data_IF_604630361462
#
_entry.id   IF_604630361462
#
_cell.length_a   1.000
_cell.length_b   1.000
_cell.length_c   1.000
_cell.angle_alpha   90.00
_cell.angle_beta   90.00
_cell.angle_gamma   90.00
#
_symmetry.space_group_name_H-M   'P 1'
#
loop_
_entity.id
_entity.type
_entity.pdbx_description
1 polymer ?
#
# COMPACT_ATOMS: atom_id res chain seq x y z
N UNK A 1 5.22 -42.63 25.90
CA UNK A 1 4.31 -41.51 26.14
C UNK A 1 3.01 -41.56 25.43
N UNK A 2 1.46 -41.71 26.24
CA UNK A 2 0.44 -41.98 25.35
C UNK A 2 0.10 -40.50 25.09
N UNK A 3 -0.06 -40.37 23.40
CA UNK A 3 -0.52 -39.48 22.85
C UNK A 3 -1.74 -39.12 23.26
N UNK A 4 -1.96 -37.85 23.72
CA UNK A 4 -3.06 -37.28 24.27
C UNK A 4 -3.70 -36.73 23.29
N UNK A 5 -4.42 -37.51 22.33
CA UNK A 5 -5.16 -37.43 21.02
C UNK A 5 -6.98 -36.55 21.94
N UNK A 6 -7.07 -36.22 20.78
CA UNK A 6 -8.30 -35.63 20.75
C UNK A 6 -9.51 -36.69 21.31
N UNK A 7 -9.32 -37.76 20.74
CA UNK A 7 -10.01 -38.66 21.54
C UNK A 7 -9.98 -39.39 22.82
N UNK A 8 -9.02 -39.42 23.34
CA UNK A 8 -8.50 -40.04 24.46
C UNK A 8 -8.70 -39.08 25.54
N UNK A 9 -9.04 -37.23 25.41
CA UNK A 9 -9.46 -36.66 25.91
C UNK A 9 -11.09 -36.44 26.22
N UNK A 10 -11.65 -36.22 25.17
CA UNK A 10 -12.81 -36.89 25.29
C UNK A 10 -13.71 -38.19 25.96
N UNK A 11 -12.88 -38.91 25.96
CA UNK A 11 -13.45 -40.34 26.16
C UNK A 11 -13.30 -40.01 28.37
N UNK A 12 -12.06 -39.45 28.51
CA UNK A 12 -11.89 -38.74 29.88
C UNK A 12 -13.02 -37.86 30.41
N UNK A 13 -13.11 -36.82 29.90
CA UNK A 13 -13.88 -36.06 29.94
C UNK A 13 -15.50 -36.93 30.12
N UNK A 14 -15.75 -38.07 29.12
CA UNK A 14 -16.82 -38.41 29.61
C UNK A 14 -16.80 -39.00 30.82
N UNK A 15 -15.57 -39.82 31.32
CA UNK A 15 -15.83 -40.85 32.11
C UNK A 15 -15.78 -39.83 33.54
N UNK A 16 -14.97 -38.56 33.91
CA UNK A 16 -14.93 -37.39 35.13
C UNK A 16 -16.06 -37.16 34.91
N UNK A 17 -17.05 -36.94 34.29
CA UNK A 17 -18.89 -36.51 34.17
C UNK A 17 -19.53 -36.95 34.59
N UNK A 18 -19.47 -38.88 34.77
CA UNK A 18 -20.21 -39.59 34.28
C UNK A 18 -21.18 -39.69 33.84
N UNK A 19 -20.87 -39.23 32.56
CA UNK A 19 -21.31 -39.47 31.14
C UNK A 19 -21.58 -40.64 30.40
N UNK A 20 -22.71 -40.61 29.70
CA UNK A 20 -23.13 -42.05 28.78
C UNK A 20 -22.24 -41.38 27.11
N UNK A 21 -21.83 -42.52 26.42
CA UNK A 21 -21.64 -41.66 24.69
C UNK A 21 -22.85 -40.90 24.22
N UNK A 22 -23.90 -41.73 24.08
CA UNK A 22 -25.24 -40.98 23.69
C UNK A 22 -25.75 -39.88 24.18
N UNK A 23 -25.53 -39.48 25.83
CA UNK A 23 -25.33 -38.25 26.42
C UNK A 23 -24.68 -37.04 26.09
N UNK A 24 -23.39 -37.63 25.92
CA UNK A 24 -22.29 -36.90 25.67
C UNK A 24 -22.73 -36.11 23.83
N UNK A 25 -23.15 -37.23 23.20
CA UNK A 25 -23.39 -36.65 21.44
C UNK A 25 -24.17 -35.98 21.11
N UNK A 26 -25.31 -36.21 22.35
CA UNK A 26 -26.46 -35.05 22.04
C UNK A 26 -26.01 -33.48 22.71
N UNK A 27 -25.33 -33.80 23.84
CA UNK A 27 -24.53 -32.01 24.34
C UNK A 27 -23.92 -31.80 23.02
N UNK A 28 -23.20 -31.91 22.19
CA UNK A 28 -22.11 -31.91 21.05
C UNK A 28 -22.74 -31.72 20.00
N UNK A 29 -24.35 -31.79 19.93
CA UNK A 29 -25.29 -32.07 18.66
C UNK A 29 -24.39 -32.86 17.72
N UNK A 30 -24.19 -33.72 17.95
CA UNK A 30 -23.83 -34.94 17.01
C UNK A 30 -24.78 -36.18 17.39
N UNK A 31 -25.01 -36.94 16.00
CA UNK A 31 -25.87 -37.82 15.97
C UNK A 31 -24.87 -38.96 16.67
N UNK A 32 -25.55 -39.83 17.73
CA UNK A 32 -24.93 -41.07 18.42
C UNK A 32 -24.59 -41.95 17.60
N UNK A 33 -24.66 -42.60 16.57
CA UNK A 33 -23.76 -43.35 15.83
C UNK A 33 -22.33 -42.45 14.81
N UNK A 34 -22.71 -41.61 15.10
CA UNK A 34 -21.38 -40.88 14.25
C UNK A 34 -20.24 -40.82 14.50
N UNK A 35 -20.70 -40.27 16.36
CA UNK A 35 -20.29 -39.89 17.32
C UNK A 35 -19.36 -41.74 17.87
N UNK A 36 -19.93 -42.57 17.78
CA UNK A 36 -19.36 -43.39 18.02
C UNK A 36 -18.41 -44.31 16.89
N UNK A 37 -18.89 -43.81 15.77
CA UNK A 37 -17.80 -44.00 14.39
C UNK A 37 -16.29 -43.01 14.98
N UNK A 38 -16.58 -41.79 14.91
CA UNK A 38 -15.47 -40.96 15.86
C UNK A 38 -14.85 -41.00 16.78
N UNK A 39 -14.84 -42.23 17.60
CA UNK A 39 -14.55 -42.65 19.07
C UNK A 39 -13.73 -43.93 18.63
N UNK A 40 -14.83 -45.02 18.58
CA UNK A 40 -13.72 -46.06 17.98
C UNK A 40 -13.43 -46.49 17.07
N UNK A 41 -13.31 -46.18 15.97
CA UNK A 41 -13.45 -46.30 14.56
C UNK A 41 -12.14 -45.25 14.14
N UNK A 42 -12.21 -44.21 14.79
CA UNK A 42 -10.73 -43.48 14.67
C UNK A 42 -11.20 -42.31 13.03
N UNK A 43 -12.64 -42.73 12.96
CA UNK A 43 -12.70 -41.82 11.69
C UNK A 43 -12.46 -40.30 12.26
N UNK A 44 -12.30 -39.37 11.18
CA UNK A 44 -11.47 -38.04 10.73
C UNK A 44 -12.52 -37.37 11.77
N UNK A 45 -12.66 -36.04 12.60
CA UNK A 45 -13.50 -35.17 12.81
C UNK A 45 -13.79 -33.77 11.42
N UNK A 46 -14.94 -33.76 11.46
CA UNK A 46 -15.33 -32.58 11.05
C UNK A 46 -15.10 -31.70 11.38
N UNK A 47 -14.93 -29.95 11.28
CA UNK A 47 -14.64 -28.52 11.69
C UNK A 47 -16.20 -28.84 12.35
N UNK A 48 -17.14 -28.83 12.01
CA UNK A 48 -18.41 -28.71 12.92
C UNK A 48 -18.95 -30.00 14.25
N UNK A 49 -18.02 -31.11 14.11
CA UNK A 49 -17.74 -31.87 14.53
C UNK A 49 -17.24 -31.92 15.98
N UNK A 50 -15.88 -30.79 15.69
CA UNK A 50 -15.17 -30.82 16.33
C UNK A 50 -15.55 -29.51 17.68
N UNK A 51 -16.38 -28.79 16.88
CA UNK A 51 -16.81 -26.93 17.61
C UNK A 51 -17.97 -27.69 18.40
N UNK A 52 -18.73 -28.98 18.16
CA UNK A 52 -19.69 -29.29 19.01
C UNK A 52 -19.01 -30.17 20.50
N UNK A 53 -17.89 -30.22 19.80
CA UNK A 53 -17.16 -31.29 21.29
C UNK A 53 -16.59 -30.39 22.29
N UNK A 54 -16.17 -29.27 21.37
CA UNK A 54 -15.11 -28.40 22.17
C UNK A 54 -16.77 -27.44 23.18
N UNK A 55 -17.47 -27.02 22.70
CA UNK A 55 -18.55 -26.64 23.47
C UNK A 55 -19.27 -27.13 24.41
N UNK A 56 -19.28 -28.49 23.89
CA UNK A 56 -20.15 -29.55 24.95
C UNK A 56 -19.33 -29.90 26.32
N UNK A 57 -17.81 -29.57 25.89
CA UNK A 57 -16.75 -29.94 27.54
C UNK A 57 -16.60 -28.57 27.93
N UNK A 58 -17.12 -27.42 27.37
CA UNK A 58 -17.20 -26.02 27.87
C UNK A 58 -15.49 -25.46 27.93
N UNK A 59 -15.13 -25.65 26.84
CA UNK A 59 -13.94 -25.36 25.94
C UNK A 59 -13.71 -24.23 25.27
N UNK A 60 -12.58 -23.42 25.25
CA UNK A 60 -12.26 -22.32 23.86
C UNK A 60 -12.77 -23.11 22.95
N UNK A 61 -12.93 -22.58 22.15
CA UNK A 61 -13.50 -22.45 20.59
C UNK A 61 -12.09 -23.59 19.99
N UNK A 62 -10.88 -22.84 19.84
CA UNK A 62 -9.70 -23.46 19.55
C UNK A 62 -8.95 -24.34 20.08
N UNK A 63 -9.22 -24.73 21.15
CA UNK A 63 -8.84 -25.90 22.05
C UNK A 63 -8.04 -26.63 21.43
N UNK A 64 -8.67 -27.41 20.11
CA UNK A 64 -8.30 -28.78 19.49
C UNK A 64 -7.49 -28.30 18.88
N UNK A 65 -7.07 -27.34 17.81
CA UNK A 65 -7.04 -27.02 16.86
C UNK A 65 -5.64 -27.43 16.38
N UNK A 66 -4.75 -27.02 17.15
CA UNK A 66 -3.23 -27.78 16.92
C UNK A 66 -3.54 -29.26 16.65
N UNK A 67 -4.07 -30.16 17.71
CA UNK A 67 -3.96 -31.67 17.83
C UNK A 67 -4.85 -31.57 16.29
N UNK A 68 -5.84 -31.56 15.84
CA UNK A 68 -6.61 -31.40 14.81
C UNK A 68 -6.03 -30.85 13.49
N UNK A 69 -4.79 -30.63 13.59
CA UNK A 69 -3.97 -29.95 12.06
C UNK A 69 -3.28 -31.28 12.09
N UNK A 70 -1.93 -31.86 13.34
CA UNK A 70 -1.68 -33.14 13.59
C UNK A 70 -2.33 -34.15 12.79
N UNK A 71 -3.90 -34.31 13.51
CA UNK A 71 -4.63 -35.60 12.74
C UNK A 71 -5.01 -35.41 11.71
N UNK A 72 -5.29 -34.47 11.46
CA UNK A 72 -5.28 -34.21 9.33
C UNK A 72 -4.27 -34.95 8.93
N UNK A 73 -2.88 -34.92 8.87
CA UNK A 73 -1.85 -35.44 8.12
C UNK A 73 -1.51 -36.83 8.56
N UNK A 74 -1.32 -36.95 10.35
CA UNK A 74 -0.98 -38.35 10.46
C UNK A 74 -1.89 -39.33 10.27
N UNK A 75 -3.45 -39.41 10.46
CA UNK A 75 -3.96 -40.47 10.18
C UNK A 75 -4.40 -40.94 8.60
N UNK A 76 -4.50 -40.11 7.57
CA UNK A 76 -5.20 -40.30 6.52
C UNK A 76 -4.46 -39.20 5.86
N UNK A 77 -4.88 -39.20 4.19
CA UNK A 77 -3.95 -38.14 3.51
C UNK A 77 -5.01 -36.71 3.60
N UNK A 78 -4.10 -35.76 3.30
CA UNK A 78 -5.33 -34.38 3.21
C UNK A 78 -6.51 -34.39 2.84
N UNK A 79 -7.40 -34.26 3.33
CA UNK A 79 -8.81 -34.26 2.81
C UNK A 79 -9.37 -32.43 2.69
N UNK A 80 -9.10 -31.98 1.61
CA UNK A 80 -9.52 -30.67 1.35
C UNK A 80 -10.77 -30.35 1.70
N UNK A 81 -11.85 -30.87 2.06
CA UNK A 81 -13.13 -30.70 2.60
C UNK A 81 -13.19 -30.36 4.29
N UNK A 82 -11.88 -31.10 4.77
CA UNK A 82 -11.90 -30.70 6.31
C UNK A 82 -10.89 -29.59 6.14
N UNK A 83 -10.05 -29.28 5.89
CA UNK A 83 -8.69 -28.66 5.92
C UNK A 83 -9.54 -26.61 5.46
N UNK A 84 -10.19 -26.73 4.18
CA UNK A 84 -11.02 -25.47 3.95
C UNK A 84 -11.63 -24.95 4.86
N UNK A 85 -12.23 -25.55 5.53
CA UNK A 85 -13.30 -24.64 6.79
C UNK A 85 -12.51 -24.84 7.93
N UNK A 86 -11.50 -25.09 8.11
CA UNK A 86 -10.52 -25.36 8.86
C UNK A 86 -9.66 -23.89 9.09
N UNK A 87 -9.40 -23.75 7.83
CA UNK A 87 -8.14 -22.72 7.69
C UNK A 87 -8.99 -21.18 7.39
N UNK A 88 -10.56 -21.10 7.19
CA UNK A 88 -11.39 -19.67 7.42
C UNK A 88 -11.46 -19.86 8.53
N UNK A 89 -11.77 -20.92 9.30
CA UNK A 89 -11.86 -20.39 11.03
C UNK A 89 -11.09 -20.29 11.40
N UNK A 90 -9.94 -21.02 11.41
CA UNK A 90 -8.29 -20.08 11.54
C UNK A 90 -8.32 -18.83 11.49
N UNK A 91 -8.27 -18.45 10.43
CA UNK A 91 -8.42 -16.62 10.19
C UNK A 91 -9.45 -15.92 11.26
N UNK A 92 -10.56 -16.20 10.95
CA UNK A 92 -11.80 -15.89 12.35
C UNK A 92 -11.45 -15.67 13.67
N UNK A 93 -10.39 -16.67 14.01
CA UNK A 93 -10.19 -16.45 15.39
C UNK A 93 -8.43 -16.21 15.61
N UNK A 94 -7.97 -15.72 14.22
CA UNK A 94 -6.51 -15.38 14.71
C UNK A 94 -5.35 -16.31 14.74
N UNK A 95 -6.23 -17.65 14.83
CA UNK A 95 -4.93 -18.71 14.64
C UNK A 95 -3.99 -19.34 13.57
N UNK A 96 -3.18 -17.94 13.27
CA UNK A 96 -1.94 -18.42 12.35
C UNK A 96 -1.28 -18.91 12.49
N UNK A 97 -0.79 -19.58 13.48
CA UNK A 97 -0.27 -20.70 13.82
C UNK A 97 -0.69 -21.86 13.41
N UNK A 98 -1.98 -22.22 13.34
CA UNK A 98 -2.73 -23.55 12.75
C UNK A 98 -2.53 -23.39 11.40
N UNK A 99 -2.84 -22.15 10.51
CA UNK A 99 -2.06 -21.90 9.32
C UNK A 99 -1.02 -22.76 8.31
N UNK A 100 -0.48 -22.02 9.16
CA UNK A 100 1.68 -22.10 8.91
C UNK A 100 1.61 -23.62 9.18
N UNK A 101 1.38 -24.33 10.43
CA UNK A 101 1.41 -25.59 10.49
C UNK A 101 0.24 -26.51 9.26
N UNK A 102 -0.36 -26.11 8.77
CA UNK A 102 -0.89 -26.54 7.19
C UNK A 102 -0.35 -26.69 6.10
N UNK A 103 0.27 -25.24 5.83
CA UNK A 103 0.67 -24.83 4.78
C UNK A 103 2.29 -25.64 4.96
N UNK A 104 3.02 -26.06 6.12
CA UNK A 104 4.49 -26.86 6.18
C UNK A 104 4.45 -28.01 5.72
N UNK A 105 3.16 -28.59 5.97
CA UNK A 105 2.55 -29.70 5.00
C UNK A 105 2.29 -29.98 3.95
N UNK A 106 1.86 -29.13 3.16
CA UNK A 106 1.50 -28.55 1.95
C UNK A 106 2.19 -28.23 1.20
N UNK A 107 3.43 -27.52 1.21
CA UNK A 107 4.43 -26.72 0.64
C UNK A 107 4.50 -27.88 -0.59
N UNK A 108 5.05 -29.46 -0.58
CA UNK A 108 5.56 -30.51 -1.47
C UNK A 108 4.83 -31.24 -2.15
N UNK A 109 3.43 -30.72 -2.52
CA UNK A 109 2.20 -31.02 -2.86
C UNK A 109 1.17 -30.13 -3.63
N UNK A 110 1.89 -30.10 -5.13
CA UNK A 110 1.30 -29.05 -6.15
C UNK A 110 0.20 -29.03 -6.63
N UNK A 111 -0.95 -30.08 -5.77
CA UNK A 111 -2.15 -29.84 -5.90
C UNK A 111 -3.11 -29.07 -5.42
N UNK A 112 -2.62 -28.87 -4.43
CA UNK A 112 -3.38 -27.66 -3.20
C UNK A 112 -2.90 -26.25 -3.60
N UNK A 113 -2.13 -25.97 -4.73
CA UNK A 113 -2.02 -24.75 -4.86
C UNK A 113 -2.99 -23.85 -5.34
N UNK A 114 -3.91 -24.11 -6.25
CA UNK A 114 -5.13 -23.76 -6.56
C UNK A 114 -6.38 -23.72 -5.30
N UNK A 115 -6.23 -24.63 -4.87
CA UNK A 115 -7.52 -24.55 -3.60
C UNK A 115 -6.99 -23.77 -2.61
N UNK A 116 -5.44 -23.95 -1.90
CA UNK A 116 -5.07 -22.44 -1.32
C UNK A 116 -5.40 -21.13 -1.88
N UNK A 117 -5.02 -20.85 -3.05
CA UNK A 117 -5.36 -19.60 -3.74
C UNK A 117 -6.60 -19.28 -3.32
N UNK A 118 -7.95 -20.26 -4.37
CA UNK A 118 -8.56 -19.70 -3.65
C UNK A 118 -9.44 -19.80 -2.44
N UNK A 119 -9.06 -19.81 -1.41
CA UNK A 119 -9.16 -19.60 -0.12
C UNK A 119 -8.48 -18.14 0.33
N UNK A 120 -7.10 -18.19 -0.09
CA UNK A 120 -6.55 -16.98 -0.09
C UNK A 120 -7.36 -15.69 -0.59
N UNK A 121 -7.57 -15.51 -1.81
CA UNK A 121 -8.47 -14.79 -2.06
C UNK A 121 -10.05 -14.67 -1.44
N UNK A 122 -10.49 -15.62 -0.70
CA UNK A 122 -11.87 -15.45 -0.31
C UNK A 122 -11.14 -14.44 1.01
N UNK A 123 -10.48 -15.05 2.08
CA UNK A 123 -9.58 -14.09 3.33
C UNK A 123 -9.75 -12.76 3.15
N UNK A 124 -8.77 -13.00 1.75
CA UNK A 124 -8.56 -11.43 1.52
C UNK A 124 -9.67 -10.37 1.36
N UNK A 125 -10.43 -10.75 0.43
CA UNK A 125 -11.51 -10.37 0.01
C UNK A 125 -12.74 -9.70 1.50
N UNK A 126 -12.53 -11.16 2.41
CA UNK A 126 -12.77 -11.08 3.89
C UNK A 126 -12.24 -10.01 4.96
N UNK A 127 -11.26 -9.17 4.42
CA UNK A 127 -10.40 -8.65 5.11
C UNK A 127 -9.63 -9.52 6.57
N UNK A 128 -9.29 -10.47 5.87
CA UNK A 128 -8.44 -11.80 7.04
C UNK A 128 -6.94 -11.41 6.44
N UNK A 129 -6.64 -10.23 6.62
CA UNK A 129 -5.22 -9.80 5.34
C UNK A 129 -3.88 -10.70 5.91
N UNK A 130 -3.50 -10.90 7.15
CA UNK A 130 -2.52 -11.61 7.68
C UNK A 130 -3.04 -13.09 7.44
N UNK A 131 -3.81 -13.58 7.43
CA UNK A 131 -3.79 -15.29 7.23
C UNK A 131 -3.62 -15.77 5.30
N UNK A 132 -4.66 -14.45 4.59
CA UNK A 132 -4.41 -14.55 3.35
C UNK A 132 -2.85 -14.45 2.75
N UNK A 133 -2.19 -13.35 4.11
CA UNK A 133 -0.72 -13.33 2.98
C UNK A 133 0.06 -14.41 3.34
N UNK A 134 -0.09 -15.06 4.54
CA UNK A 134 0.21 -16.26 5.02
C UNK A 134 0.21 -17.88 3.89
N UNK A 135 -1.00 -17.53 3.13
CA UNK A 135 -1.86 -18.47 2.35
C UNK A 135 -0.84 -18.36 0.77
N UNK A 136 -1.01 -16.84 0.58
CA UNK A 136 -0.49 -16.24 -0.77
C UNK A 136 1.33 -16.64 -0.70
N UNK A 137 1.75 -16.59 0.48
CA UNK A 137 3.26 -17.27 0.29
C UNK A 137 3.30 -18.64 0.58
N UNK A 138 2.27 -19.59 0.97
CA UNK A 138 2.33 -20.73 1.09
C UNK A 138 2.71 -21.69 -0.87
N UNK A 139 1.59 -20.12 -1.81
CA UNK A 139 1.00 -20.95 -3.14
C UNK A 139 1.95 -20.29 -3.88
N UNK A 140 2.47 -19.16 -3.57
CA UNK A 140 3.76 -19.06 -4.21
C UNK A 140 5.34 -19.82 -3.77
N UNK A 141 5.09 -21.15 -3.12
CA UNK A 141 6.52 -21.84 -2.71
C UNK A 141 5.96 -22.48 -3.31
N UNK A 142 4.59 -23.24 -3.53
CA UNK A 142 4.24 -24.64 -4.06
C UNK A 142 4.59 -24.05 -5.55
N UNK A 143 4.12 -23.34 -6.55
CA UNK A 143 4.28 -22.90 -7.59
C UNK A 143 5.71 -22.34 -8.12
N UNK A 144 6.48 -22.02 -7.41
CA UNK A 144 7.89 -21.21 -7.62
C UNK A 144 8.61 -21.30 -8.80
N UNK A 145 8.36 -22.77 -9.40
CA UNK A 145 8.77 -23.48 -10.95
C UNK A 145 7.87 -22.83 -11.85
N UNK A 146 6.53 -22.96 -11.74
CA UNK A 146 5.27 -22.65 -12.66
C UNK A 146 5.63 -21.06 -13.26
N UNK A 147 5.64 -20.81 -14.72
CA UNK A 147 5.19 -19.24 -15.40
C UNK A 147 3.58 -19.28 -15.41
N UNK A 148 2.76 -18.97 -14.01
CA UNK A 148 1.38 -19.06 -13.88
C UNK A 148 0.60 -17.61 -13.79
N UNK A 149 0.54 -17.38 -14.16
CA UNK A 149 -0.60 -15.96 -13.67
C UNK A 149 -0.99 -15.97 -12.52
N UNK A 150 -1.20 -17.05 -11.86
CA UNK A 150 -1.78 -17.60 -10.31
C UNK A 150 -0.45 -16.99 -9.58
N UNK A 151 0.75 -17.64 -9.70
CA UNK A 151 1.57 -16.87 -9.25
C UNK A 151 1.91 -15.68 -9.28
N UNK A 152 1.90 -15.32 -10.55
CA UNK A 152 2.46 -13.38 -10.29
C UNK A 152 1.27 -12.50 -9.63
N UNK A 153 -0.11 -13.25 -9.62
CA UNK A 153 -1.19 -12.41 -9.08
C UNK A 153 -0.86 -12.78 -6.93
N UNK A 154 -0.37 -14.00 -6.60
CA UNK A 154 0.09 -13.93 -5.20
C UNK A 154 1.09 -13.27 -5.09
N UNK A 155 2.28 -12.65 -5.98
CA UNK A 155 3.29 -11.80 -5.92
C UNK A 155 2.59 -10.68 -5.78
N UNK A 156 1.57 -10.05 -6.64
CA UNK A 156 1.12 -8.94 -6.56
C UNK A 156 0.46 -8.89 -5.08
N UNK A 157 -0.52 -9.67 -4.80
CA UNK A 157 -1.02 -9.44 -3.89
C UNK A 157 0.14 -9.50 -2.13
N UNK A 158 0.82 -10.39 -2.32
CA UNK A 158 1.69 -10.16 -1.40
C UNK A 158 2.74 -8.97 -1.34
N UNK A 159 2.81 -8.34 -2.60
CA UNK A 159 3.41 -6.83 -2.37
C UNK A 159 1.85 -5.72 -1.88
N UNK A 160 1.27 -6.14 -2.42
CA UNK A 160 0.25 -5.08 -1.85
C UNK A 160 -0.43 -4.61 -0.33
N UNK A 161 -0.20 -6.26 0.17
CA UNK A 161 -0.12 -6.66 1.67
C UNK A 161 0.80 -6.02 2.48
N UNK A 162 2.20 -5.74 1.78
CA UNK A 162 3.42 -5.58 2.74
C UNK A 162 3.78 -4.29 2.49
N UNK A 163 3.19 -3.48 1.91
CA UNK A 163 2.96 -1.60 2.00
C UNK A 163 3.05 -1.37 3.35
N UNK A 164 3.94 -0.71 3.64
CA UNK A 164 3.79 0.33 4.91
C UNK A 164 4.13 1.54 5.02
N UNK A 165 4.09 2.20 6.12
CA UNK A 165 5.10 3.63 6.03
C UNK A 165 6.43 3.78 5.88
N UNK A 166 7.27 2.46 6.43
CA UNK A 166 8.63 2.14 6.02
C UNK A 166 9.25 1.95 4.21
N UNK A 167 9.44 3.08 3.71
CA UNK A 167 10.01 2.67 2.63
C UNK A 167 10.71 1.51 2.25
N UNK A 168 12.05 1.31 3.58
CA UNK A 168 12.79 0.09 2.82
C UNK A 168 12.21 -0.64 2.65
N UNK A 169 11.45 -1.35 3.35
CA UNK A 169 10.23 -2.43 3.02
C UNK A 169 9.29 -2.45 2.17
N UNK A 170 8.92 -1.17 1.68
CA UNK A 170 8.13 -1.00 0.46
C UNK A 170 9.16 -1.57 -0.78
N UNK A 171 10.55 -0.55 -1.03
CA UNK A 171 11.27 -0.89 -1.75
C UNK A 171 11.83 -3.17 -1.82
N UNK A 172 11.82 -3.20 -1.06
CA UNK A 172 12.08 -4.69 -1.04
C UNK A 172 10.32 -5.28 -1.33
N UNK A 173 9.72 -4.97 -1.37
CA UNK A 173 8.28 -5.68 -1.75
C UNK A 173 8.04 -4.81 -3.39
N UNK A 174 8.13 -4.26 -3.88
CA UNK A 174 8.36 -3.61 -4.73
C UNK A 174 9.40 -4.24 -6.07
N UNK A 175 10.61 -4.16 -5.40
CA UNK A 175 11.68 -4.93 -5.99
C UNK A 175 11.41 -7.16 -6.31
N UNK A 176 10.50 -6.96 -5.48
CA UNK A 176 10.31 -8.51 -5.38
C UNK A 176 9.53 -9.31 -6.23
N UNK A 177 8.54 -8.25 -6.32
CA UNK A 177 7.23 -7.89 -7.59
C UNK A 177 7.43 -7.74 -8.49
N UNK A 178 8.10 -6.83 -8.57
CA UNK A 178 8.60 -6.13 -10.37
C UNK A 178 8.46 -7.31 -11.49
N UNK A 179 9.33 -8.27 -11.15
CA UNK A 179 9.61 -9.05 -12.24
C UNK A 179 8.27 -10.19 -12.86
N UNK A 180 6.96 -10.14 -11.87
CA UNK A 180 6.11 -10.82 -12.08
C UNK A 180 4.81 -9.88 -12.91
N UNK A 181 4.98 -8.42 -12.84
CA UNK A 181 3.89 -7.86 -13.27
C UNK A 181 4.02 -7.62 -14.46
N UNK A 182 4.28 -8.62 -15.78
CA UNK A 182 3.90 -8.49 -17.37
C UNK A 182 3.76 -9.85 -17.42
N UNK A 183 3.28 -10.74 -16.42
CA UNK A 183 2.47 -12.09 -16.08
C UNK A 183 1.21 -12.23 -15.85
N UNK A 184 0.49 -10.97 -15.26
CA UNK A 184 -0.67 -10.28 -14.59
C UNK A 184 -1.73 -10.23 -16.27
N UNK A 185 -2.88 -10.75 -15.49
CA UNK A 185 -3.79 -10.07 -16.92
C UNK A 185 -4.06 -8.86 -17.45
N UNK A 186 -4.38 -8.24 -18.27
CA UNK A 186 -4.16 -6.71 -18.69
C UNK A 186 -4.62 -6.40 -17.74
N UNK A 187 -5.86 -6.08 -17.42
CA UNK A 187 -6.40 -5.86 -16.17
C UNK A 187 -5.68 -5.60 -14.51
N UNK A 188 -5.16 -6.63 -14.42
CA UNK A 188 -4.42 -6.16 -13.15
C UNK A 188 -3.33 -6.27 -13.31
N UNK A 189 -2.91 -6.02 -14.14
CA UNK A 189 -1.50 -5.32 -14.81
C UNK A 189 -1.35 -4.07 -14.75
N UNK A 190 -2.27 -3.56 -15.20
CA UNK A 190 -2.56 -2.05 -15.12
C UNK A 190 -2.65 -1.40 -13.48
N UNK A 191 -3.66 -2.11 -12.71
CA UNK A 191 -3.53 -1.93 -11.36
C UNK A 191 -2.33 -1.95 -10.61
N UNK A 192 -1.44 -2.83 -10.56
CA UNK A 192 -0.26 -3.47 -10.48
C UNK A 192 1.12 -2.27 -10.56
N UNK A 193 1.01 -1.97 -12.01
CA UNK A 193 2.04 -0.81 -12.32
C UNK A 193 1.76 0.21 -11.68
N UNK A 194 0.41 0.59 -11.79
CA UNK A 194 -0.22 1.89 -10.78
C UNK A 194 0.35 1.32 -10.09
N UNK A 195 0.67 0.80 -9.14
CA UNK A 195 0.54 0.42 -7.65
C UNK A 195 2.20 0.53 -7.45
N UNK A 196 3.16 0.17 -8.33
CA UNK A 196 4.82 0.17 -8.47
C UNK A 196 4.94 1.72 -8.55
N UNK A 197 4.16 1.97 -9.84
CA UNK A 197 4.61 3.52 -9.87
C UNK A 197 4.49 4.58 -8.48
N UNK A 198 3.63 4.20 -7.66
CA UNK A 198 3.59 4.94 -6.40
C UNK A 198 4.35 4.56 -5.55
N UNK A 199 4.29 3.26 -5.27
CA UNK A 199 5.99 2.69 -4.31
C UNK A 199 7.11 4.02 -5.04
N UNK A 200 7.47 3.84 -6.68
CA UNK A 200 8.88 4.54 -6.88
C UNK A 200 8.51 6.02 -6.64
N UNK A 201 7.48 6.63 -7.09
CA UNK A 201 7.30 8.16 -6.63
C UNK A 201 7.66 8.20 -5.34
N UNK A 202 7.08 7.40 -4.44
CA UNK A 202 7.22 7.55 -2.69
C UNK A 202 9.10 7.29 -2.59
N UNK A 203 9.60 6.66 -3.07
CA UNK A 203 11.02 6.46 -3.18
C UNK A 203 11.73 7.34 -4.13
N UNK A 204 11.39 8.05 -4.62
CA UNK A 204 12.25 9.09 -5.26
C UNK A 204 12.71 8.43 -6.92
N UNK A 205 12.17 7.46 -7.02
CA UNK A 205 12.82 6.45 -8.10
C UNK A 205 12.55 7.27 -9.56
N UNK A 206 12.69 8.07 -10.35
CA UNK A 206 11.95 8.85 -11.01
C UNK A 206 12.21 8.41 -12.13
N UNK A 207 12.73 7.58 -12.64
CA UNK A 207 13.32 6.94 -13.72
C UNK A 207 12.64 5.47 -13.96
N UNK A 208 12.17 5.40 -12.84
CA UNK A 208 11.47 3.83 -12.41
C UNK A 208 9.83 4.51 -12.65
N UNK A 209 9.58 5.33 -12.32
CA UNK A 209 8.17 5.92 -12.43
C UNK A 209 8.26 6.19 -14.12
N UNK A 210 9.36 7.20 -14.54
CA UNK A 210 8.71 7.16 -15.99
C UNK A 210 8.28 6.31 -16.70
N UNK A 211 9.42 5.01 -16.95
CA UNK A 211 9.66 3.94 -17.40
C UNK A 211 8.03 2.78 -17.32
N UNK A 212 7.30 2.93 -16.00
CA UNK A 212 6.49 2.15 -15.70
C UNK A 212 4.94 3.42 -16.29
N UNK A 213 5.20 4.13 -16.08
CA UNK A 213 4.25 5.41 -17.12
C UNK A 213 4.19 5.22 -18.20
N UNK A 214 4.99 4.67 -18.90
CA UNK A 214 5.23 4.37 -20.26
C UNK A 214 4.43 2.91 -20.59
N UNK A 215 4.95 2.00 -19.85
CA UNK A 215 4.09 0.61 -20.17
C UNK A 215 2.77 1.07 -19.77
N UNK A 216 2.08 1.76 -18.46
CA UNK A 216 1.06 1.92 -17.81
C UNK A 216 -0.22 2.52 -19.39
N UNK A 217 0.68 3.78 -20.16
CA UNK A 217 -0.31 4.01 -20.97
C UNK A 217 -0.15 3.15 -22.35
N UNK A 218 0.56 2.67 -22.71
CA UNK A 218 1.41 1.64 -23.74
C UNK A 218 -0.24 0.47 -23.55
N UNK A 219 -0.40 -0.14 -22.58
CA UNK A 219 -1.23 -1.06 -22.07
C UNK A 219 -2.41 -0.38 -22.23
N UNK A 220 -3.02 0.44 -21.52
CA UNK A 220 -4.48 1.02 -21.43
C UNK A 220 -4.74 1.90 -22.39
N UNK A 221 -3.85 2.30 -23.89
CA UNK A 221 -4.04 2.53 -24.88
C UNK A 221 -4.54 1.61 -25.73
N UNK A 222 -3.89 0.45 -25.87
CA UNK A 222 -4.58 -1.17 -26.32
C UNK A 222 -5.90 -1.94 -25.81
N UNK A 223 -5.54 -1.14 -24.59
CA UNK A 223 -7.10 -1.97 -23.76
C UNK A 223 -8.46 -1.29 -24.45
N UNK A 224 -7.92 0.17 -24.39
CA UNK A 224 -9.00 1.25 -24.57
C UNK A 224 -9.59 1.10 -26.08
N UNK A 225 -8.21 1.00 -27.17
CA UNK A 225 -9.19 0.66 -28.43
C UNK A 225 -9.50 -0.46 -28.33
N UNK A 226 -9.20 -1.77 -27.87
CA UNK A 226 -10.24 -2.89 -27.98
C UNK A 226 -11.79 -2.92 -27.43
N UNK A 227 -11.20 -1.65 -26.38
CA UNK A 227 -12.67 -1.68 -25.70
C UNK A 227 -14.00 -0.78 -26.49
N UNK A 228 -13.24 -0.24 -27.62
CA UNK A 228 -14.43 0.47 -28.67
C UNK A 228 -14.42 -0.49 -29.83
N UNK A 229 -14.46 -1.51 -29.61
CA UNK A 229 -14.54 -2.51 -30.93
C UNK A 229 -15.98 -3.01 -30.56
N UNK A 230 -16.88 -3.30 -31.14
CA UNK A 230 -18.04 -4.05 -31.57
C UNK A 230 -17.63 -5.64 -30.71
N UNK A 231 -18.55 -5.68 -29.16
CA UNK A 231 -18.41 -6.70 -28.56
C UNK A 231 -18.84 -8.29 -29.71
N UNK A 232 -17.83 -9.44 -29.82
CA UNK A 232 -18.44 -10.30 -30.07
C UNK A 232 -19.20 -11.17 -29.13
N UNK A 233 -20.52 -11.70 -28.97
CA UNK A 233 -20.97 -11.99 -28.03
C UNK A 233 -20.64 -12.83 -26.94
N UNK A 234 -19.21 -13.66 -26.72
CA UNK A 234 -19.03 -14.68 -26.17
C UNK A 234 -17.86 -14.45 -25.16
N UNK A 235 -17.23 -13.41 -24.64
CA UNK A 235 -16.09 -12.96 -23.73
C UNK A 235 -16.67 -12.20 -22.41
N UNK A 236 -16.61 -12.37 -21.28
CA UNK A 236 -16.29 -12.05 -20.05
C UNK A 236 -15.49 -11.51 -19.69
N UNK A 237 -15.29 -10.37 -20.76
CA UNK A 237 -13.57 -9.32 -19.87
C UNK A 237 -14.00 -9.14 -18.73
N UNK A 238 -12.97 -9.35 -17.95
CA UNK A 238 -12.62 -8.58 -16.76
C UNK A 238 -13.01 -7.46 -16.74
N UNK A 239 -13.41 -6.37 -15.96
CA UNK A 239 -13.54 -4.99 -16.11
C UNK A 239 -12.36 -4.43 -15.12
N UNK A 240 -11.85 -3.50 -15.68
CA UNK A 240 -10.49 -2.88 -14.83
C UNK A 240 -11.27 -1.84 -13.77
N UNK A 241 -10.61 -1.95 -12.72
CA UNK A 241 -10.79 -1.37 -11.16
C UNK A 241 -10.64 0.30 -11.55
N UNK A 242 -10.56 0.89 -13.02
CA UNK A 242 -10.75 2.65 -13.29
C UNK A 242 -10.87 2.48 -14.79
N UNK A 243 -11.45 2.73 -15.43
CA UNK A 243 -11.86 2.94 -16.97
C UNK A 243 -10.13 2.98 -17.74
N UNK A 244 -9.88 2.76 -18.85
CA UNK A 244 -8.67 2.40 -19.79
C UNK A 244 -8.15 3.76 -19.48
N UNK A 245 -8.94 4.73 -19.93
CA UNK A 245 -8.63 6.48 -20.51
C UNK A 245 -8.09 7.03 -18.41
N UNK A 246 -8.71 6.08 -17.43
CA UNK A 246 -8.08 6.85 -16.10
C UNK A 246 -6.49 6.82 -16.05
N UNK A 247 -6.27 4.89 -16.60
CA UNK A 247 -4.26 5.14 -16.93
C UNK A 247 -3.70 5.80 -17.98
N UNK A 248 -4.62 5.83 -19.18
CA UNK A 248 -3.80 6.82 -19.92
C UNK A 248 -3.48 8.29 -19.32
N UNK A 249 -4.60 8.75 -18.52
CA UNK A 249 -4.53 10.09 -18.18
C UNK A 249 -3.08 10.49 -17.10
N UNK A 250 -3.32 9.29 -16.26
CA UNK A 250 -2.81 9.27 -15.29
C UNK A 250 -1.35 8.86 -15.45
N UNK A 251 -0.75 8.36 -16.40
CA UNK A 251 0.85 7.99 -17.02
C UNK A 251 1.25 9.18 -17.02
N UNK A 252 0.29 9.89 -18.28
CA UNK A 252 0.81 11.23 -18.46
C UNK A 252 0.83 11.84 -17.14
N UNK A 253 -0.05 12.55 -16.26
CA UNK A 253 0.71 12.81 -14.84
C UNK A 253 1.65 12.47 -14.31
N UNK A 254 2.12 11.20 -14.58
CA UNK A 254 3.37 10.75 -13.81
C UNK A 254 4.42 11.03 -14.75
N UNK A 255 4.51 11.43 -15.89
CA UNK A 255 5.08 11.50 -16.59
C UNK A 255 6.04 13.16 -16.09
N UNK A 256 4.63 13.46 -16.60
CA UNK A 256 5.34 14.92 -16.29
C UNK A 256 5.75 15.87 -14.82
N UNK A 257 5.07 14.64 -13.74
CA UNK A 257 6.03 14.70 -12.18
C UNK A 257 7.55 14.31 -12.49
N UNK A 258 7.48 13.10 -13.46
CA UNK A 258 9.51 12.82 -13.59
C UNK A 258 9.99 13.52 -14.11
N UNK A 259 9.43 14.28 -15.13
CA UNK A 259 10.07 15.44 -15.71
C UNK A 259 10.45 16.53 -14.96
N UNK A 260 9.11 17.26 -14.58
CA UNK A 260 9.66 18.13 -13.19
C UNK A 260 10.79 17.90 -12.31
N UNK A 261 11.48 16.56 -12.13
CA UNK A 261 12.32 16.37 -11.14
C UNK A 261 13.38 16.32 -11.99
N UNK A 262 13.64 15.73 -13.09
CA UNK A 262 14.35 16.27 -14.13
C UNK A 262 14.47 17.63 -14.52
N UNK A 263 14.02 18.47 -13.56
CA UNK A 263 13.64 20.25 -14.33
C UNK A 263 13.79 19.99 -15.72
N UNK A 264 13.29 18.91 -16.14
CA UNK A 264 13.08 19.67 -17.90
C UNK A 264 11.28 20.04 -18.05
N UNK A 265 11.54 21.39 -17.42
CA UNK A 265 9.96 21.91 -17.50
C UNK A 265 9.26 21.77 -18.86
N UNK A 266 9.92 22.49 -19.75
CA UNK A 266 9.56 22.41 -20.71
C UNK A 266 8.88 20.83 -21.23
N UNK A 267 9.31 19.88 -21.05
CA UNK A 267 8.78 18.44 -21.57
C UNK A 267 7.77 18.05 -20.01
N UNK A 268 7.84 18.47 -19.05
CA UNK A 268 6.87 18.42 -17.84
C UNK A 268 5.65 19.41 -18.81
N UNK A 269 5.83 20.82 -18.86
CA UNK A 269 4.76 21.34 -19.92
C UNK A 269 3.70 20.76 -21.17
N UNK A 270 4.65 19.98 -21.74
CA UNK A 270 4.38 18.93 -22.97
C UNK A 270 3.21 17.98 -22.23
N UNK A 271 4.05 17.42 -21.61
CA UNK A 271 3.20 16.11 -20.79
C UNK A 271 2.16 16.67 -20.18
N UNK A 272 1.50 18.05 -18.89
CA UNK A 272 0.70 18.33 -18.63
C UNK A 272 -0.48 18.61 -19.83
N UNK A 273 0.08 18.80 -20.98
CA UNK A 273 -0.63 19.13 -22.04
C UNK A 273 -1.59 18.01 -22.59
N UNK A 274 -0.93 16.62 -22.32
CA UNK A 274 -1.49 15.70 -22.78
C UNK A 274 -2.67 15.05 -22.09
N UNK A 275 -2.96 15.25 -21.23
CA UNK A 275 -3.90 15.16 -19.98
C UNK A 275 -4.76 15.87 -19.64
N UNK A 276 -5.20 17.12 -20.51
CA UNK A 276 -5.99 18.27 -20.84
C UNK A 276 -7.09 17.96 -21.68
N UNK A 277 -7.77 18.41 -21.52
CA UNK A 277 -9.44 18.69 -22.57
C UNK A 277 -9.57 16.85 -22.95
N UNK A 278 -9.78 16.10 -22.03
CA UNK A 278 -9.91 14.55 -22.05
C UNK A 278 -11.03 14.03 -22.55
N UNK A 279 -12.21 15.07 -22.74
CA UNK A 279 -13.90 14.74 -23.31
C UNK A 279 -13.46 15.27 -24.42
N UNK A 280 -12.20 15.46 -25.36
CA UNK A 280 -12.39 15.66 -26.77
C UNK A 280 -12.12 13.98 -27.80
N UNK A 281 -11.52 13.18 -26.45
CA UNK A 281 -11.56 12.04 -27.02
C UNK A 281 -11.87 11.47 -26.26
N UNK A 282 -12.01 11.09 -25.40
CA UNK A 282 -12.77 10.28 -24.56
C UNK A 282 -14.40 9.65 -25.16
N UNK A 283 -14.79 8.99 -25.62
CA UNK A 283 -15.83 8.27 -25.87
C UNK A 283 -16.57 7.72 -24.80
N UNK A 284 -17.31 8.38 -23.23
CA UNK A 284 -17.78 7.76 -22.33
C UNK A 284 -18.35 8.90 -22.02
N UNK A 285 -19.54 8.85 -22.10
CA UNK A 285 -20.37 9.66 -21.07
C UNK A 285 -21.15 9.50 -20.04
N UNK A 286 -20.56 8.83 -19.14
CA UNK A 286 -20.97 8.56 -18.27
C UNK A 286 -20.55 9.48 -17.22
N UNK A 287 -21.40 9.44 -15.58
CA UNK A 287 -20.40 10.40 -14.72
C UNK A 287 -19.31 10.39 -14.31
N UNK A 288 -18.76 9.16 -14.04
CA UNK A 288 -17.47 8.70 -13.45
C UNK A 288 -16.28 9.33 -14.74
N UNK A 289 -16.97 9.80 -16.04
CA UNK A 289 -15.89 9.88 -16.95
C UNK A 289 -15.86 11.28 -17.07
N UNK A 290 -17.42 11.94 -17.01
CA UNK A 290 -16.88 13.91 -16.41
C UNK A 290 -16.76 14.01 -15.04
N UNK A 291 -16.54 12.92 -14.09
CA UNK A 291 -15.78 13.60 -12.75
C UNK A 291 -14.30 13.36 -13.36
N UNK A 292 -13.46 12.22 -13.84
CA UNK A 292 -12.34 12.38 -14.26
C UNK A 292 -11.74 13.23 -15.23
N UNK A 293 -12.35 13.60 -16.47
CA UNK A 293 -11.73 15.12 -17.26
C UNK A 293 -11.72 15.79 -16.63
N UNK A 294 -13.01 16.50 -15.66
CA UNK A 294 -12.71 17.55 -15.09
C UNK A 294 -11.56 17.42 -13.98
N UNK A 295 -11.87 16.23 -13.10
CA UNK A 295 -10.44 16.39 -12.19
C UNK A 295 -8.60 16.22 -13.03
N UNK A 296 -8.88 15.78 -14.24
CA UNK A 296 -7.36 15.92 -15.07
C UNK A 296 -6.87 16.94 -15.96
N UNK A 297 -7.86 18.03 -16.03
CA UNK A 297 -7.94 19.31 -16.32
C UNK A 297 -8.21 20.16 -15.67
N UNK A 298 -8.18 19.82 -14.30
CA UNK A 298 -7.89 20.74 -12.88
C UNK A 298 -6.32 20.46 -12.73
N UNK A 299 -6.14 19.45 -12.78
CA UNK A 299 -4.45 18.68 -12.30
C UNK A 299 -3.45 19.33 -13.42
N UNK A 300 -3.85 19.21 -14.88
CA UNK A 300 -3.53 19.97 -16.20
C UNK A 300 -3.22 21.63 -15.88
N UNK A 301 -4.18 22.18 -15.42
CA UNK A 301 -3.92 23.71 -15.12
C UNK A 301 -3.07 23.93 -14.23
N UNK A 302 -3.09 23.44 -13.49
CA UNK A 302 -2.18 23.43 -11.77
C UNK A 302 -1.01 23.40 -12.40
N UNK A 303 -0.31 22.35 -12.71
CA UNK A 303 0.78 21.60 -13.22
C UNK A 303 1.53 22.66 -14.46
N UNK A 304 0.69 22.85 -15.52
CA UNK A 304 0.86 23.91 -16.47
C UNK A 304 1.65 25.33 -15.96
N UNK A 305 0.48 26.15 -14.89
CA UNK A 305 1.03 27.32 -14.11
C UNK A 305 2.36 26.67 -13.26
N UNK A 306 2.45 25.84 -12.33
CA UNK A 306 3.67 25.40 -12.05
C UNK A 306 5.03 25.27 -12.72
N UNK A 307 4.95 24.56 -13.53
CA UNK A 307 6.08 23.97 -14.34
C UNK A 307 6.51 24.98 -14.91
N UNK A 308 5.63 26.39 -15.36
CA UNK A 308 5.83 27.66 -16.30
C UNK A 308 7.02 28.73 -14.94
N UNK A 309 6.01 28.60 -14.07
CA UNK A 309 6.71 28.94 -13.24
C UNK A 309 8.45 28.98 -12.96
N UNK A 310 8.37 26.97 -12.04
CA UNK A 310 9.43 26.47 -11.87
C UNK A 310 10.44 27.09 -13.19
N UNK A 311 10.11 26.85 -14.77
CA UNK A 311 11.28 27.69 -15.68
C UNK A 311 11.47 28.95 -15.64
N UNK A 312 11.04 29.95 -14.74
CA UNK A 312 11.26 31.19 -14.41
C UNK A 312 10.59 32.37 -14.81
N UNK A 313 9.43 31.76 -15.61
CA UNK A 313 8.16 32.90 -15.72
C UNK A 313 7.54 33.19 -14.69
N UNK A 314 8.33 34.24 -13.72
CA UNK A 314 8.23 34.79 -12.74
C UNK A 314 6.72 35.68 -12.92
N UNK A 315 5.96 36.24 -14.09
CA UNK A 315 4.91 36.83 -14.16
C UNK A 315 3.31 35.44 -14.00
N UNK A 316 3.68 34.62 -13.64
CA UNK A 316 2.58 33.75 -13.41
C UNK A 316 2.21 33.26 -12.00
N UNK A 317 3.51 33.99 -11.10
CA UNK A 317 3.15 33.60 -9.97
C UNK A 317 2.26 33.98 -9.39
N UNK A 318 1.55 35.48 -9.24
CA UNK A 318 0.20 35.89 -8.95
C UNK A 318 -1.01 34.97 -9.60
N UNK A 319 -1.19 34.42 -11.10
CA UNK A 319 -1.85 33.50 -11.50
C UNK A 319 -1.90 32.47 -10.65
N UNK A 320 -0.65 32.02 -10.30
CA UNK A 320 -0.46 30.17 -9.16
C UNK A 320 -0.99 30.83 -8.00
N UNK A 321 -0.52 31.89 -7.20
CA UNK A 321 -0.85 31.76 -5.61
C UNK A 321 -2.44 31.95 -5.69
N UNK A 322 -3.33 32.32 -6.54
CA UNK A 322 -4.96 32.63 -6.78
C UNK A 322 -5.24 31.13 -6.95
N UNK A 323 -4.74 30.39 -7.57
CA UNK A 323 -5.23 29.06 -7.91
C UNK A 323 -5.06 28.53 -6.58
N UNK A 324 -3.35 28.41 -5.90
CA UNK A 324 -3.36 27.14 -4.74
C UNK A 324 -4.60 28.13 -3.69
N UNK A 325 -4.71 29.40 -3.75
CA UNK A 325 -5.47 29.80 -2.55
C UNK A 325 -7.28 29.57 -2.99
N UNK A 326 -7.67 28.55 -3.95
CA UNK A 326 -8.74 28.39 -4.48
C UNK A 326 -8.78 26.72 -3.85
N UNK A 327 -7.76 26.26 -3.31
CA UNK A 327 -7.63 24.63 -3.12
C UNK A 327 -6.86 24.49 -1.73
N UNK A 328 -7.59 24.53 -0.51
CA UNK A 328 -6.94 24.32 0.40
C UNK A 328 -6.08 23.50 0.84
N UNK A 329 -5.92 22.16 0.48
CA UNK A 329 -5.50 21.18 0.49
C UNK A 329 -3.87 20.72 -0.75
N UNK A 330 -4.04 21.98 -1.51
CA UNK A 330 -2.74 22.04 -2.66
C UNK A 330 -1.69 23.32 -1.65
N UNK A 331 -2.83 24.23 -1.18
CA UNK A 331 -1.67 25.84 -0.46
C UNK A 331 -0.47 24.84 0.22
N UNK A 332 -0.04 23.72 1.18
CA UNK A 332 1.46 23.59 1.47
C UNK A 332 2.43 23.22 0.33
N UNK A 333 1.55 22.31 -0.14
CA UNK A 333 2.65 21.56 -1.46
C UNK A 333 3.23 23.14 -2.82
N UNK A 334 2.15 23.95 -2.71
CA UNK A 334 2.33 24.91 -3.63
C UNK A 334 3.57 25.90 -2.66
N UNK A 335 3.34 26.24 -1.22
CA UNK A 335 4.28 27.23 -0.61
C UNK A 335 5.25 26.53 -1.11
N UNK A 336 5.53 25.16 -0.75
CA UNK A 336 6.73 24.39 -1.37
C UNK A 336 7.60 25.02 -2.24
N UNK A 337 7.04 24.69 -3.55
CA UNK A 337 7.21 25.50 -4.93
C UNK A 337 8.00 26.65 -4.89
N UNK A 338 6.43 27.65 -4.33
CA UNK A 338 6.98 29.02 -4.28
C UNK A 338 8.31 29.46 -3.57
N UNK A 339 8.71 28.90 -2.61
CA UNK A 339 9.96 29.16 -1.46
C UNK A 339 11.09 28.33 -2.54
N UNK A 340 11.34 27.50 -3.48
CA UNK A 340 12.31 27.31 -3.82
C UNK A 340 12.65 28.09 -5.51
N UNK A 341 11.04 28.67 -6.03
CA UNK A 341 11.58 30.10 -6.87
C UNK A 341 11.46 30.75 -6.84
N UNK A 342 11.29 31.43 -5.45
CA UNK A 342 11.68 32.74 -4.65
C UNK A 342 13.71 32.46 -4.30
N UNK A 343 14.20 31.17 -3.49
CA UNK A 343 15.07 31.27 -3.45
C UNK A 343 16.02 30.92 -4.95
N UNK A 344 15.50 30.58 -5.78
CA UNK A 344 16.02 30.87 -7.51
C UNK A 344 16.58 31.45 -8.12
N UNK A 345 15.08 32.77 -8.21
CA UNK A 345 15.53 34.12 -8.55
C UNK A 345 15.27 35.01 -8.31
N UNK A 346 15.67 34.91 -6.86
CA UNK A 346 15.73 36.08 -5.66
C UNK A 346 14.74 37.14 -5.89
N UNK A 347 13.39 36.60 -5.73
CA UNK A 347 11.80 37.13 -5.38
C UNK A 347 11.54 37.36 -4.24
N UNK A 348 10.66 38.71 -3.81
CA UNK A 348 10.40 38.84 -2.54
C UNK A 348 8.83 38.44 -2.27
N UNK A 349 8.93 37.00 -1.45
CA UNK A 349 7.55 36.34 -0.98
C UNK A 349 6.93 36.86 0.08
N UNK A 350 6.86 37.68 0.75
CA UNK A 350 6.68 37.76 2.27
C UNK A 350 5.33 38.08 2.30
N UNK A 351 4.86 38.60 1.81
CA UNK A 351 2.85 39.02 1.30
C UNK A 351 2.54 37.48 1.22
N UNK A 352 3.22 36.71 0.38
CA UNK A 352 2.51 35.37 0.06
C UNK A 352 2.53 34.63 1.22
N UNK A 353 3.73 34.39 2.14
CA UNK A 353 3.94 33.88 3.06
C UNK A 353 3.36 34.40 4.29
N UNK A 354 2.79 35.52 4.26
CA UNK A 354 1.77 36.39 5.45
C UNK A 354 0.27 35.93 5.36
N UNK A 355 0.01 35.93 3.78
CA UNK A 355 -1.20 35.50 3.62
C UNK A 355 -1.58 33.96 3.73
N UNK A 356 -0.40 33.24 4.01
CA UNK A 356 -0.65 31.49 4.07
C UNK A 356 0.20 30.99 5.51
N UNK A 357 0.15 32.14 5.77
CA UNK A 357 0.99 31.99 7.23
C UNK A 357 0.58 30.96 8.27
N UNK A 358 -0.96 30.30 8.15
CA UNK A 358 -1.80 28.86 9.17
C UNK A 358 -1.42 27.76 8.29
N UNK A 359 -1.07 27.51 6.98
CA UNK A 359 -0.74 27.01 6.19
C UNK A 359 1.18 26.05 6.34
N UNK A 360 1.84 27.22 6.76
CA UNK A 360 2.98 26.52 7.20
C UNK A 360 3.03 26.13 8.20
N UNK A 361 2.67 25.66 9.57
CA UNK A 361 3.26 24.91 10.52
C UNK A 361 2.86 23.15 10.19
N UNK A 362 3.21 22.63 10.54
CA UNK A 362 2.95 20.65 10.35
C UNK A 362 1.70 20.79 10.38
N UNK A 363 0.72 19.97 9.80
CA UNK A 363 0.02 19.30 9.74
C UNK A 363 -0.13 17.72 9.44
N UNK A 364 -0.89 16.89 9.99
CA UNK A 364 -0.42 15.76 9.88
C UNK A 364 -2.09 15.22 8.78
N UNK A 365 -1.65 15.05 7.06
CA UNK A 365 -2.84 15.20 6.89
C UNK A 365 -3.43 13.36 6.90
N UNK A 366 -4.37 12.90 6.91
CA UNK A 366 -5.07 11.86 6.37
C UNK A 366 -5.48 11.52 5.00
N UNK A 367 -4.46 11.47 3.84
CA UNK A 367 -4.07 11.40 2.55
C UNK A 367 -5.11 10.13 1.72
N UNK A 368 -5.70 10.40 0.89
CA UNK A 368 -6.51 9.45 0.09
C UNK A 368 -5.86 8.20 -0.44
N UNK A 369 -4.44 8.45 0.06
CA UNK A 369 -3.26 7.56 -1.18
C UNK A 369 -3.21 6.25 0.14
N UNK A 370 -3.18 6.77 1.36
CA UNK A 370 -3.09 5.62 2.09
C UNK A 370 -1.97 5.77 3.24
N UNK A 371 -1.27 5.13 3.87
CA UNK A 371 -0.36 5.45 5.49
C UNK A 371 0.82 5.28 4.72
N UNK A 372 0.88 5.25 3.45
CA UNK A 372 2.42 5.15 3.02
C UNK A 372 3.20 6.40 2.37
N UNK A 373 2.07 7.86 2.72
CA UNK A 373 2.04 8.81 2.29
C UNK A 373 2.86 9.96 3.43
N UNK A 374 2.72 9.58 4.94
CA UNK A 374 3.11 9.94 5.65
C UNK A 374 4.20 10.86 5.82
N UNK A 375 4.96 9.66 5.71
CA UNK A 375 6.97 10.05 5.78
C UNK A 375 7.30 10.84 4.87
N UNK A 376 6.07 10.91 3.42
CA UNK A 376 6.34 11.40 2.24
C UNK A 376 6.32 13.02 2.44
N UNK A 377 5.10 13.20 3.14
CA UNK A 377 4.98 14.47 3.90
C UNK A 377 5.49 15.49 5.04
N UNK A 378 6.45 14.15 5.17
CA UNK A 378 7.44 14.44 7.00
C UNK A 378 8.18 15.01 6.23
N UNK A 379 8.74 14.31 5.33
CA UNK A 379 10.03 14.72 4.56
C UNK A 379 9.93 16.25 3.28
N UNK A 380 8.90 16.39 2.82
CA UNK A 380 8.14 17.35 2.08
C UNK A 380 8.63 18.56 3.36
N UNK A 381 8.20 18.28 4.21
CA UNK A 381 8.31 19.42 5.02
C UNK A 381 9.34 19.94 6.13
N UNK A 382 10.24 18.85 6.21
CA UNK A 382 11.95 19.05 6.29
C UNK A 382 12.07 19.74 5.50
N UNK A 383 12.61 19.63 4.26
CA UNK A 383 12.39 19.98 2.99
C UNK A 383 12.04 21.82 3.16
N UNK A 384 10.70 21.73 3.12
CA UNK A 384 10.47 23.04 3.35
C UNK A 384 11.14 24.40 4.01
N UNK A 385 11.20 23.58 5.08
CA UNK A 385 11.64 24.63 6.24
C UNK A 385 12.79 25.04 5.58
N UNK A 386 13.72 23.94 5.46
CA UNK A 386 14.98 24.29 4.81
C UNK A 386 15.40 25.12 4.03
N UNK A 387 14.49 25.16 2.67
CA UNK A 387 14.24 26.16 1.48
C UNK A 387 13.71 27.49 2.28
N UNK A 388 12.92 27.39 3.26
CA UNK A 388 12.25 29.09 4.11
C UNK A 388 13.31 29.24 5.17
N UNK A 389 13.97 28.79 5.51
CA UNK A 389 15.11 29.12 6.28
C UNK A 389 16.41 29.52 5.81
N UNK A 390 16.38 29.09 4.10
CA UNK A 390 17.38 30.05 3.00
C UNK A 390 16.72 31.48 2.38
N UNK A 391 15.45 31.21 2.63
CA UNK A 391 14.82 32.43 2.34
C UNK A 391 15.03 33.58 3.19
N UNK A 392 14.71 33.56 4.39
CA UNK A 392 14.48 33.94 5.39
C UNK A 392 16.18 34.61 5.73
N UNK A 393 17.23 33.56 5.59
CA UNK A 393 18.51 34.18 5.61
C UNK A 393 18.84 35.43 4.66
N UNK A 394 18.50 35.71 3.41
CA UNK A 394 18.66 35.99 2.45
C UNK A 394 17.67 37.75 2.99
N UNK A 395 16.31 37.64 3.32
CA UNK A 395 15.82 38.59 3.93
C UNK A 395 15.46 39.24 5.09
N UNK A 396 15.58 38.16 6.49
CA UNK A 396 15.85 38.53 7.94
C UNK A 396 16.31 37.56 8.49
N UNK A 397 17.73 37.74 8.25
CA UNK A 397 18.57 36.66 8.99
C UNK A 397 18.47 35.92 10.30
N UNK A 398 17.74 36.56 11.60
CA UNK A 398 17.87 36.39 12.72
C UNK A 398 16.32 35.21 12.75
N UNK A 399 15.26 35.35 11.53
CA UNK A 399 14.14 34.16 11.32
C UNK A 399 14.70 33.27 10.35
N UNK A 400 15.83 33.19 9.91
CA UNK A 400 16.54 32.60 8.94
C UNK A 400 17.10 31.26 9.96
N UNK A 401 17.85 31.59 10.80
CA UNK A 401 18.58 30.54 11.86
C UNK A 401 17.56 30.51 12.75
N UNK A 402 16.57 30.51 13.01
CA UNK A 402 15.30 29.66 13.71
C UNK A 402 14.65 28.41 12.92
N UNK A 403 14.34 29.28 11.84
CA UNK A 403 13.28 28.43 10.94
C UNK A 403 14.57 27.22 10.29
N UNK A 404 15.87 27.35 10.20
CA UNK A 404 16.60 26.08 9.83
C UNK A 404 16.47 25.29 11.26
N UNK A 405 17.10 26.20 12.61
CA UNK A 405 17.11 24.98 13.56
C UNK A 405 15.91 23.93 13.59
N UNK A 406 14.70 24.88 13.08
CA UNK A 406 13.45 24.15 13.34
C UNK A 406 12.92 22.71 12.60
N UNK A 407 13.91 23.10 11.15
CA UNK A 407 13.49 22.14 10.18
C UNK A 407 14.54 21.09 10.72
N UNK A 408 15.91 21.32 11.29
CA UNK A 408 17.03 20.30 11.41
C UNK A 408 16.30 19.08 12.23
N UNK A 409 15.91 19.69 13.45
CA UNK A 409 14.81 19.35 15.13
C UNK A 409 13.72 18.32 14.01
N UNK A 410 13.19 18.85 13.50
CA UNK A 410 12.28 18.04 12.39
C UNK A 410 12.95 16.65 12.06
N UNK A 411 14.04 17.01 10.55
CA UNK A 411 14.70 15.90 9.75
C UNK A 411 14.96 15.09 10.83
N UNK A 412 16.06 15.38 11.68
CA UNK A 412 16.18 14.72 13.02
C UNK A 412 14.82 14.08 13.96
N UNK A 413 14.42 14.63 13.92
CA UNK A 413 13.04 13.54 14.82
C UNK A 413 12.13 12.12 13.62
N UNK A 414 12.22 12.70 12.26
CA UNK A 414 11.91 12.05 11.59
C UNK A 414 12.83 11.10 10.98
N UNK A 415 13.86 11.01 11.31
CA UNK A 415 15.55 9.74 10.86
C UNK A 415 15.79 10.30 9.45
N UNK A 416 15.14 11.62 8.94
CA UNK A 416 15.83 12.02 7.69
C UNK A 416 17.12 12.38 7.04
N UNK A 417 18.47 11.46 7.27
CA UNK A 417 19.66 11.70 6.55
C UNK A 417 19.64 12.82 5.70
N UNK A 418 19.06 12.68 5.17
CA UNK A 418 18.74 13.38 3.12
C UNK A 418 18.71 14.77 3.76
N UNK A 419 17.40 15.20 4.38
CA UNK A 419 17.64 16.85 4.66
C UNK A 419 18.05 17.42 6.04
N UNK A 420 18.60 16.26 6.83
CA UNK A 420 19.37 16.89 7.97
C UNK A 420 20.67 17.37 7.13
N UNK A 421 21.67 16.40 6.31
CA UNK A 421 22.50 16.77 5.39
C UNK A 421 22.24 18.41 4.83
N UNK A 422 21.05 18.52 3.97
CA UNK A 422 21.05 19.77 3.27
C UNK A 422 20.81 20.94 4.03
N UNK A 423 19.98 20.69 5.08
CA UNK A 423 19.68 21.73 6.15
C UNK A 423 21.07 22.17 6.89
N UNK A 424 22.19 20.92 7.39
CA UNK A 424 23.64 21.37 7.73
C UNK A 424 24.32 22.12 6.56
N UNK A 425 24.39 21.84 5.49
CA UNK A 425 25.03 22.46 3.49
C UNK A 425 24.36 24.31 4.49
N UNK A 426 23.73 24.28 4.35
CA UNK A 426 22.90 25.84 4.48
C UNK A 426 23.52 26.44 5.85
N UNK A 427 23.58 25.72 7.01
CA UNK A 427 24.37 26.43 7.90
C UNK A 427 25.98 26.22 7.95
N UNK A 428 26.65 25.27 7.45
CA UNK A 428 28.22 25.65 6.99
C UNK A 428 28.29 26.94 5.69
N UNK A 429 27.34 27.75 5.49
CA UNK A 429 27.56 28.91 4.71
C UNK A 429 27.37 29.76 5.27
N UNK A 430 26.72 30.13 6.57
CA UNK A 430 25.79 31.08 7.37
C UNK A 430 26.42 30.85 8.90
N UNK A 431 28.23 30.79 9.22
CA UNK A 431 27.96 30.43 10.07
C UNK A 431 28.96 31.98 11.25
N UNK A 432 28.63 32.68 10.69
CA UNK A 432 28.32 33.66 11.95
C UNK A 432 27.50 34.03 12.94
N UNK A 433 27.87 32.96 13.38
CA UNK A 433 26.55 33.25 14.68
C UNK A 433 27.08 34.51 15.64
N UNK A 434 26.13 34.99 15.75
CA UNK A 434 26.00 36.34 16.58
C UNK A 434 25.42 35.95 17.91
N UNK A 435 24.28 34.96 18.31
CA UNK A 435 23.94 34.06 19.39
C UNK A 435 23.94 33.14 19.79
N UNK A 436 24.69 33.33 21.38
CA UNK A 436 25.37 31.97 22.07
C UNK A 436 23.89 30.76 22.21
N UNK A 437 22.42 31.39 22.31
CA UNK A 437 21.84 30.20 22.27
C UNK A 437 21.05 29.49 21.68
N UNK A 438 21.38 30.16 19.72
CA UNK A 438 20.90 29.49 19.28
C UNK A 438 22.26 28.32 19.01
N UNK A 439 23.18 28.79 19.16
CA UNK A 439 24.79 27.77 18.88
C UNK A 439 24.44 26.64 20.01
N UNK A 440 24.22 26.98 21.33
CA UNK A 440 23.58 25.76 22.19
C UNK A 440 22.75 24.68 21.61
N UNK A 441 21.75 25.40 20.85
CA UNK A 441 20.72 24.57 20.79
C UNK A 441 21.01 24.06 19.57
N UNK A 442 21.70 24.25 18.31
CA UNK A 442 22.31 23.61 17.46
C UNK A 442 22.98 22.34 17.83
N UNK A 443 23.82 23.08 18.72
CA UNK A 443 25.14 21.76 19.23
C UNK A 443 24.20 20.91 19.98
N UNK A 444 23.09 20.64 20.40
CA UNK A 444 22.10 19.80 21.29
C UNK A 444 21.68 19.05 20.35
N UNK A 445 21.46 19.13 18.96
CA UNK A 445 20.51 18.83 17.76
C UNK A 445 21.63 17.94 17.47
N UNK A 446 22.76 18.18 16.79
CA UNK A 446 23.89 17.64 16.19
C UNK A 446 24.89 16.42 17.37
N UNK A 447 24.59 16.65 18.88
CA UNK A 447 25.59 15.27 19.14
C UNK A 447 24.50 15.32 20.30
N UNK A 448 22.97 15.05 20.03
CA UNK A 448 22.14 13.35 20.55
C UNK A 448 22.16 12.53 20.11
#
# INVERSE_FOLDING_TARGET
MQTNTIRTEVLQYIQDHNLTQSEFSTRANINSGSFSRLINQNKPFSMSQLDGITKAMGLDEDYFYSRFVEECFTLTAPDWRRLRPFLIRCAELGRLDCIELILSNLLDNTNYGSLLFEVAEELFHSQYKEAAKLLYGGVSVIEKYQHSERLALCQYRLFSLSLSDNLALNLRAATRFEPYANRLEETDQLEAVKHLAHVYVSLQEWHKVDTLSEEMYRLASIQYELSLRPKRKTSEYKKPVRPFYFYMLYARLLQAAAYEQYEDYEKAIEYAKLYANAEEWIDDSSEEAKVITIQFNEYSTANQLLYQLLAGNIRILSDYVEYIASKPDEVFSGLCHIVKVANKFDINIDDILERFQEHIPYKTYNSAFGEYNKPIKAEEYASFLTELGKYYLHHRRSQGIDTLLEGLEFAENISSDSNTIKCLKVFSQHRDWEDEDKRERFNRIHYS
#
